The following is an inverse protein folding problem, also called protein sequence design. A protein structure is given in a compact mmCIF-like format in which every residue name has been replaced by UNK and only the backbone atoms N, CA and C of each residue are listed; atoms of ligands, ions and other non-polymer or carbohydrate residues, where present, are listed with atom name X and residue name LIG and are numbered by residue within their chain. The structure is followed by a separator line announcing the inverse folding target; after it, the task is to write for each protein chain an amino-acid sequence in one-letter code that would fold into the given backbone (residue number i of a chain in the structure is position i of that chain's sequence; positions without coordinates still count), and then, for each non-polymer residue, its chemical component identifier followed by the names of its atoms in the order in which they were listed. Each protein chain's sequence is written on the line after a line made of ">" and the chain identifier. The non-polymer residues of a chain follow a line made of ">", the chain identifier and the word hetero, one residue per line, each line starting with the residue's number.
data_IF_111931263351
#
_entry.id   IF_111931263351
#
_cell.length_a   1.000
_cell.length_b   1.000
_cell.length_c   1.000
_cell.angle_alpha   90.00
_cell.angle_beta   90.00
_cell.angle_gamma   90.00
#
_symmetry.space_group_name_H-M   'P 1'
#
loop_
_entity.id
_entity.type
_entity.pdbx_description
1 polymer ?
#
# COMPACT_ATOMS: atom_id res chain seq x y z
N UNK A 1 -6.99 19.43 13.42
CA UNK A 1 -7.61 20.47 14.19
C UNK A 1 -6.43 22.14 13.83
N UNK A 2 -6.99 23.18 13.38
CA UNK A 2 -6.56 24.34 13.24
C UNK A 2 -5.13 24.90 14.41
N UNK A 3 -4.28 25.01 13.87
CA UNK A 3 -3.05 25.08 14.66
C UNK A 3 -2.31 23.54 15.41
N UNK A 4 -2.59 22.53 15.22
CA UNK A 4 -2.37 21.34 15.53
C UNK A 4 -1.19 20.88 14.84
N UNK A 5 0.12 20.81 15.28
CA UNK A 5 1.28 20.27 14.36
C UNK A 5 1.07 19.01 14.15
N UNK A 6 1.76 17.92 13.11
CA UNK A 6 1.97 16.25 12.97
C UNK A 6 2.66 16.27 13.71
N UNK A 7 2.43 14.91 14.09
CA UNK A 7 3.05 13.85 15.11
C UNK A 7 3.09 12.45 14.46
N UNK A 8 4.12 12.02 14.70
CA UNK A 8 4.37 10.64 14.31
C UNK A 8 3.29 9.97 14.72
N UNK A 9 3.17 9.77 15.27
CA UNK A 9 2.05 8.30 15.91
C UNK A 9 0.48 8.71 15.28
N UNK A 10 -0.03 10.23 14.93
CA UNK A 10 -1.26 10.15 14.08
C UNK A 10 -0.76 10.32 12.52
N UNK A 11 0.25 9.56 12.23
CA UNK A 11 0.21 8.82 10.80
C UNK A 11 -0.68 7.46 10.54
N UNK A 12 -0.25 6.65 11.91
CA UNK A 12 -0.54 5.92 11.58
C UNK A 12 -2.03 5.37 11.69
N UNK A 13 -2.67 6.40 12.59
CA UNK A 13 -3.96 6.37 12.51
C UNK A 13 -4.41 6.86 11.06
N UNK A 14 -4.17 7.70 10.96
CA UNK A 14 -4.53 8.52 9.51
C UNK A 14 -4.10 7.71 8.34
N UNK A 15 -3.06 6.77 8.08
CA UNK A 15 -2.82 6.07 7.30
C UNK A 15 -4.11 4.59 6.95
N UNK A 16 -4.27 3.98 8.67
CA UNK A 16 -5.66 2.71 8.18
C UNK A 16 -7.08 3.99 8.15
N UNK A 17 -7.16 5.04 8.11
CA UNK A 17 -8.02 6.07 7.59
C UNK A 17 -8.30 5.78 5.58
N UNK A 18 -7.10 5.88 5.52
CA UNK A 18 -6.83 5.89 3.94
C UNK A 18 -7.06 4.38 3.32
N UNK A 19 -6.61 3.18 4.03
CA UNK A 19 -6.63 1.62 4.12
C UNK A 19 -8.66 1.88 3.95
N UNK A 20 -8.70 2.45 4.80
CA UNK A 20 -10.43 1.75 5.16
C UNK A 20 -11.44 2.40 4.50
N UNK A 21 -10.73 3.79 3.93
CA UNK A 21 -11.76 4.40 2.39
C UNK A 21 -11.32 4.20 0.95
N UNK A 22 -10.44 3.40 0.87
CA UNK A 22 -9.80 2.95 -0.27
C UNK A 22 -10.79 1.70 -0.83
N UNK A 23 -11.02 1.88 -2.35
CA UNK A 23 -11.39 0.30 -2.75
C UNK A 23 -9.97 -0.45 -2.89
N UNK A 24 -9.46 -0.04 -3.21
CA UNK A 24 -8.04 -0.95 -3.00
C UNK A 24 -6.34 -0.37 -3.16
N UNK A 25 -5.76 -0.80 -2.16
CA UNK A 25 -4.41 0.12 -2.16
C UNK A 25 -3.23 -0.39 -2.86
N UNK A 26 -2.69 0.34 -3.91
CA UNK A 26 -1.75 -0.13 -4.98
C UNK A 26 -0.41 0.85 -4.13
N UNK A 27 0.80 0.36 -4.39
CA UNK A 27 2.18 0.64 -3.63
C UNK A 27 3.18 0.60 -4.78
N UNK A 28 3.22 2.12 -4.96
CA UNK A 28 4.08 2.11 -6.17
C UNK A 28 5.51 2.35 -5.86
N UNK A 29 6.20 2.44 -4.85
CA UNK A 29 7.16 2.69 -4.26
C UNK A 29 7.43 2.87 -2.70
N UNK A 30 7.99 1.73 -2.06
CA UNK A 30 8.17 1.88 -0.64
C UNK A 30 9.83 0.95 -0.21
N UNK A 31 10.26 1.40 0.40
CA UNK A 31 11.80 1.33 1.23
C UNK A 31 11.32 0.16 2.36
N UNK A 32 11.67 -0.81 2.98
CA UNK A 32 11.87 -1.92 4.19
C UNK A 32 11.27 -1.09 4.81
N UNK A 33 11.25 0.20 5.60
CA UNK A 33 10.63 0.77 6.70
C UNK A 33 9.93 1.72 6.21
N UNK A 34 9.22 1.62 5.50
CA UNK A 34 8.29 2.64 4.62
C UNK A 34 6.80 2.23 5.48
N UNK A 35 6.28 3.58 5.77
CA UNK A 35 4.97 3.73 6.52
C UNK A 35 3.59 3.06 5.56
N UNK A 36 4.27 3.06 4.02
CA UNK A 36 3.01 2.64 3.24
C UNK A 36 3.22 1.40 3.76
N UNK A 37 3.75 0.36 3.99
CA UNK A 37 3.83 -0.81 4.20
C UNK A 37 2.51 -1.34 5.23
N UNK A 38 2.46 0.15 6.08
CA UNK A 38 1.31 -0.23 7.36
C UNK A 38 0.40 -0.24 6.60
N UNK A 39 -0.09 0.66 6.04
CA UNK A 39 -1.66 0.85 4.91
C UNK A 39 -1.87 -0.10 4.01
N UNK A 40 -0.49 -0.91 3.27
CA UNK A 40 -0.81 -2.10 2.85
C UNK A 40 -1.45 -3.21 3.53
N UNK A 41 -0.98 -3.69 5.06
CA UNK A 41 -1.56 -4.54 5.74
C UNK A 41 -2.39 -4.35 6.33
N UNK A 42 -2.54 -2.91 6.87
CA UNK A 42 -3.75 -2.70 7.22
C UNK A 42 -5.23 -2.61 6.41
N UNK A 43 -4.74 -2.42 5.44
CA UNK A 43 -6.04 -2.93 3.85
C UNK A 43 -5.95 -4.27 3.31
N UNK A 44 -4.80 -5.35 3.21
CA UNK A 44 -5.30 -6.25 3.38
C UNK A 44 -6.35 -7.41 4.55
N UNK A 45 -5.62 -6.52 5.78
CA UNK A 45 -6.45 -6.90 6.87
C UNK A 45 -8.07 -6.94 6.97
N UNK A 46 -8.53 -6.01 5.94
CA UNK A 46 -9.82 -4.98 5.42
C UNK A 46 -10.38 -5.81 4.23
N UNK A 47 -9.36 -7.45 3.98
CA UNK A 47 -9.83 -7.52 2.77
C UNK A 47 -9.92 -6.80 1.48
N UNK A 48 -8.97 -6.13 1.76
CA UNK A 48 -9.35 -4.85 0.36
C UNK A 48 -7.84 -5.77 -0.49
N UNK A 49 -8.35 -5.63 -2.00
CA UNK A 49 -7.21 -5.84 -2.69
C UNK A 49 -5.92 -5.03 -2.41
N UNK A 50 -4.64 -5.42 -2.48
CA UNK A 50 -3.42 -4.50 -2.48
C UNK A 50 -2.74 -5.12 -3.18
N UNK A 51 -1.94 -3.80 -4.05
CA UNK A 51 -1.02 -4.44 -5.24
C UNK A 51 0.22 -3.95 -5.04
N UNK A 52 1.01 -4.21 -5.84
CA UNK A 52 2.53 -3.45 -5.74
C UNK A 52 3.35 -3.51 -7.14
N UNK A 53 3.91 -2.57 -7.32
CA UNK A 53 4.25 -2.11 -8.54
C UNK A 53 6.03 -2.96 -8.43
N UNK A 54 6.65 -3.79 -8.86
CA UNK A 54 7.98 -4.41 -8.68
C UNK A 54 8.88 -3.18 -9.39
N UNK A 55 9.79 -3.11 -8.54
CA UNK A 55 11.05 -2.31 -9.08
C UNK A 55 12.80 -2.87 -9.60
N UNK A 56 13.33 -2.28 -9.31
CA UNK A 56 14.78 -3.21 -9.44
C UNK A 56 15.41 -3.57 -8.27
N UNK A 57 16.36 -4.55 -8.41
CA UNK A 57 15.86 -5.58 -6.89
C UNK A 57 17.37 -4.38 -5.94
N UNK A 58 17.92 -3.78 -6.83
CA UNK A 58 19.22 -2.76 -6.40
C UNK A 58 18.51 -1.66 -5.96
N UNK A 59 17.61 -1.21 -5.86
CA UNK A 59 16.99 -0.16 -5.38
C UNK A 59 16.02 -0.12 -3.77
N UNK A 60 17.00 0.39 -2.76
CA UNK A 60 16.01 0.42 -1.55
C UNK A 60 14.76 0.55 -1.42
N UNK A 61 14.21 1.50 -2.86
CA UNK A 61 12.75 2.04 -2.68
C UNK A 61 11.97 0.98 -3.12
N UNK A 62 12.20 0.01 -3.71
CA UNK A 62 11.48 -1.72 -4.40
C UNK A 62 11.34 -2.62 -3.21
N UNK A 63 12.11 -2.50 -2.58
CA UNK A 63 12.19 -3.67 -1.12
C UNK A 63 11.08 -3.71 -0.33
N UNK A 64 10.13 -2.55 -0.24
CA UNK A 64 8.83 -2.77 0.42
C UNK A 64 7.75 -3.66 -0.49
N UNK A 65 8.03 -3.13 -1.91
CA UNK A 65 7.06 -4.19 -2.60
C UNK A 65 7.06 -5.13 -2.91
N UNK A 66 8.48 -5.54 -3.38
CA UNK A 66 9.17 -6.97 -3.41
C UNK A 66 8.76 -8.11 -2.14
N UNK A 67 8.74 -7.44 -1.12
CA UNK A 67 8.12 -8.32 0.40
C UNK A 67 6.42 -8.38 0.90
N UNK A 68 5.99 -7.26 0.01
CA UNK A 68 4.42 -7.30 0.26
C UNK A 68 3.88 -8.81 -0.68
N UNK A 69 4.80 -8.53 -1.85
CA UNK A 69 4.66 -9.42 -2.76
C UNK A 69 4.88 -10.72 -2.52
N UNK A 70 6.67 -10.93 -2.09
CA UNK A 70 6.68 -12.69 -1.41
C UNK A 70 5.77 -12.62 -0.19
N UNK A 71 5.12 -11.89 0.61
CA UNK A 71 4.42 -12.37 1.59
C UNK A 71 2.92 -12.61 1.58
N UNK A 72 2.91 -12.58 0.40
CA UNK A 72 1.21 -12.64 -0.16
C UNK A 72 0.18 -11.29 0.01
N UNK A 73 0.91 -10.30 0.15
CA UNK A 73 -0.12 -9.62 1.35
C UNK A 73 -0.88 -8.70 -0.20
N UNK A 74 0.43 -8.22 -1.44
CA UNK A 74 0.07 -7.59 -2.76
C UNK A 74 0.28 -8.52 -3.84
N UNK A 75 -0.61 -8.70 -4.99
CA UNK A 75 -0.62 -9.08 -6.35
C UNK A 75 0.52 -8.13 -6.89
N UNK A 76 1.14 -8.80 -7.71
CA UNK A 76 1.82 -7.74 -9.02
C UNK A 76 1.73 -7.44 -10.09
N UNK A 77 1.69 -6.27 -9.77
CA UNK A 77 1.14 -5.48 -10.82
C UNK A 77 1.70 -4.53 -11.81
N UNK A 78 1.95 -4.60 -12.86
CA UNK A 78 2.98 -3.62 -13.50
C UNK A 78 2.62 -2.73 -15.11
N UNK A 79 1.24 -2.64 -14.83
CA UNK A 79 0.25 -2.01 -15.88
C UNK A 79 -0.38 -1.06 -14.89
N UNK A 80 -1.75 -0.09 -15.56
CA UNK A 80 -2.64 0.52 -14.93
C UNK A 80 -4.13 -0.43 -15.19
N UNK A 81 -3.83 -1.18 -15.96
CA UNK A 81 -4.77 -2.69 -16.73
C UNK A 81 -4.91 -3.01 -15.69
N UNK A 82 -3.88 -4.05 -15.27
CA UNK A 82 -3.84 -4.86 -14.43
C UNK A 82 -4.33 -4.72 -13.12
N UNK A 83 -3.60 -3.05 -12.78
CA UNK A 83 -4.93 -2.84 -11.20
C UNK A 83 -6.29 -2.48 -11.44
N UNK A 84 -6.55 -1.75 -12.67
CA UNK A 84 -8.13 -1.82 -12.38
C UNK A 84 -8.83 -3.49 -12.79
N UNK A 85 -8.22 -4.08 -13.15
CA UNK A 85 -8.88 -5.33 -13.02
C UNK A 85 -9.20 -5.71 -11.88
N UNK A 86 -8.45 -5.31 -10.59
CA UNK A 86 -8.46 -5.23 -9.32
C UNK A 86 -9.84 -4.60 -8.77
N UNK A 87 -9.66 -3.54 -9.20
CA UNK A 87 -10.60 -2.09 -8.67
C UNK A 87 -12.27 -2.42 -9.39
N UNK A 88 -11.77 -3.34 -10.41
CA UNK A 88 -13.33 -3.17 -11.17
C UNK A 88 -14.32 -4.66 -10.63
N UNK A 89 -13.41 -5.31 -10.03
CA UNK A 89 -13.80 -6.40 -9.46
C UNK A 89 -14.83 -5.95 -7.98
N UNK A 90 -14.66 -4.76 -7.06
CA UNK A 90 -15.62 -4.67 -6.37
C UNK A 90 -16.67 -3.45 -6.29
N UNK A 91 -17.42 -4.72 -6.40
CA UNK A 91 -18.85 -4.06 -7.08
C UNK A 91 -19.06 -3.08 -5.15
#
# INVERSE_FOLDING_TARGET
>A
MPGVHAVPARFLTRNRLIASLSKATLVVEAAFRSGSLRTARDASELLRPVMAIPGPITSPTSEGCHRLIGERVAEIVTSVADAMEFVSAIR
#
